data_IF_687015394745
#
_entry.id   IF_687015394745
#
_cell.length_a   1.000
_cell.length_b   1.000
_cell.length_c   1.000
_cell.angle_alpha   90.00
_cell.angle_beta   90.00
_cell.angle_gamma   90.00
#
_symmetry.space_group_name_H-M   'P 1'
#
loop_
_entity.id
_entity.type
_entity.pdbx_description
1 polymer ?
#
# COMPACT_ATOMS: atom_id res chain seq x y z
N UNK A 1 29.22 -0.25 5.36
CA UNK A 1 29.65 -1.37 5.66
C UNK A 1 28.40 -2.22 4.62
N UNK A 2 28.45 -2.81 3.40
CA UNK A 2 27.73 -3.70 2.79
C UNK A 2 28.62 -4.91 2.95
N UNK A 3 27.64 -5.88 3.63
CA UNK A 3 27.80 -7.11 4.47
C UNK A 3 27.34 -7.66 2.89
N UNK A 4 28.17 -9.07 3.07
CA UNK A 4 27.89 -10.11 1.18
C UNK A 4 26.28 -10.69 1.65
N UNK A 5 25.63 -10.36 1.24
CA UNK A 5 24.10 -10.58 1.17
C UNK A 5 24.45 -12.75 1.44
N UNK A 6 23.88 -13.02 2.10
CA UNK A 6 23.99 -14.43 2.59
C UNK A 6 22.73 -14.95 1.52
N UNK A 7 22.94 -16.10 0.90
CA UNK A 7 21.69 -16.76 -0.14
C UNK A 7 20.75 -16.80 0.24
N UNK A 8 20.78 -17.51 1.93
CA UNK A 8 19.60 -17.37 2.73
C UNK A 8 18.70 -16.25 3.08
N UNK A 9 19.59 -15.17 3.37
CA UNK A 9 18.59 -14.30 3.26
C UNK A 9 17.91 -13.56 2.31
N UNK A 10 18.79 -13.34 1.30
CA UNK A 10 17.75 -12.97 -0.09
C UNK A 10 17.00 -13.98 -0.53
N UNK A 11 16.77 -15.02 -0.21
CA UNK A 11 15.46 -16.51 -0.61
C UNK A 11 14.82 -15.82 0.45
N UNK A 12 14.92 -15.45 2.00
CA UNK A 12 13.68 -14.95 3.20
C UNK A 12 12.88 -13.81 2.68
N UNK A 13 13.87 -12.77 1.67
CA UNK A 13 13.76 -11.87 1.65
C UNK A 13 12.62 -11.79 0.47
N UNK A 14 12.88 -12.67 -0.69
CA UNK A 14 11.63 -12.89 -1.88
C UNK A 14 10.47 -13.63 -1.38
N UNK A 15 10.85 -14.45 -0.58
CA UNK A 15 9.45 -15.07 0.22
C UNK A 15 8.90 -14.37 0.89
N UNK A 16 9.45 -13.79 1.65
CA UNK A 16 8.45 -12.77 2.33
C UNK A 16 7.94 -11.44 1.52
N UNK A 17 8.79 -11.28 0.71
CA UNK A 17 8.05 -9.92 -0.80
C UNK A 17 6.64 -10.64 -1.04
N UNK A 18 6.63 -11.97 -1.58
CA UNK A 18 6.05 -12.73 -1.95
C UNK A 18 5.01 -13.13 -1.71
N UNK A 19 5.37 -13.23 -0.53
CA UNK A 19 3.86 -13.72 0.18
C UNK A 19 2.78 -12.42 0.80
N UNK A 20 3.76 -11.61 1.08
CA UNK A 20 2.85 -10.21 1.40
C UNK A 20 2.14 -9.58 -0.10
N UNK A 21 2.50 -9.93 -1.16
CA UNK A 21 2.08 -9.52 -1.78
C UNK A 21 0.51 -9.79 -2.33
N UNK A 22 1.09 -11.35 -2.07
CA UNK A 22 -0.36 -12.37 -2.33
C UNK A 22 -1.22 -12.22 -0.64
N UNK A 23 -0.85 -11.96 -0.04
CA UNK A 23 -1.54 -11.27 1.22
C UNK A 23 -2.35 -10.08 1.15
N UNK A 24 -1.59 -9.17 0.81
CA UNK A 24 -2.20 -7.93 0.41
C UNK A 24 -3.59 -8.23 -0.92
N UNK A 25 -3.46 -8.62 -1.89
CA UNK A 25 -4.10 -9.04 -2.60
C UNK A 25 -5.34 -9.53 -2.14
N UNK A 26 -4.83 -10.97 -1.26
CA UNK A 26 -6.51 -11.19 -0.70
C UNK A 26 -6.63 -10.47 -0.06
N UNK A 27 -6.58 -9.12 0.66
CA UNK A 27 -7.14 -8.21 1.73
C UNK A 27 -7.80 -7.39 0.85
N UNK A 28 -7.50 -7.50 -0.37
CA UNK A 28 -8.29 -6.91 -1.28
C UNK A 28 -10.18 -7.53 -2.18
N UNK A 29 -9.69 -8.66 -1.81
CA UNK A 29 -10.98 -9.48 -1.60
C UNK A 29 -12.12 -9.87 -0.50
N UNK A 30 -11.46 -9.21 0.95
CA UNK A 30 -12.60 -9.15 2.06
C UNK A 30 -13.47 -8.08 2.23
N UNK A 31 -13.65 -6.87 1.52
CA UNK A 31 -14.95 -6.57 1.12
C UNK A 31 -15.83 -7.31 0.23
N UNK A 32 -15.60 -8.22 -0.57
CA UNK A 32 -16.64 -9.08 -1.28
C UNK A 32 -16.71 -9.98 -0.35
N UNK A 33 -16.09 -10.65 0.92
CA UNK A 33 -16.60 -11.70 1.26
C UNK A 33 -17.09 -11.63 2.50
N UNK A 34 -17.02 -10.61 2.69
CA UNK A 34 -17.89 -10.06 4.06
C UNK A 34 -19.11 -9.79 3.79
N UNK A 35 -19.65 -9.53 2.59
CA UNK A 35 -21.06 -9.34 2.17
C UNK A 35 -21.82 -9.83 3.37
N UNK A 36 -23.03 -9.04 4.07
CA UNK A 36 -23.54 -7.27 2.94
C UNK A 36 -22.58 -6.71 3.97
N UNK A 37 -21.84 -6.67 4.75
CA UNK A 37 -21.11 -5.59 5.10
C UNK A 37 -20.40 -4.75 3.70
N UNK A 38 -20.94 -3.44 4.27
CA UNK A 38 -20.04 -2.32 3.67
C UNK A 38 -18.82 -2.03 3.59
N UNK A 39 -17.62 -1.92 2.30
CA UNK A 39 -16.72 -1.74 2.34
C UNK A 39 -16.13 -0.41 3.49
N UNK A 40 -16.85 0.15 3.78
CA UNK A 40 -16.38 0.87 4.66
C UNK A 40 -16.14 0.51 6.38
N UNK A 41 -17.75 -0.13 6.43
CA UNK A 41 -17.73 -1.48 7.83
C UNK A 41 -16.73 -2.00 7.97
N UNK A 42 -16.52 -3.09 6.77
CA UNK A 42 -15.00 -3.68 6.37
C UNK A 42 -13.76 -3.10 7.21
N UNK A 43 -13.76 -2.11 6.28
CA UNK A 43 -12.15 -0.60 6.90
C UNK A 43 -12.22 -0.80 8.24
N UNK A 44 -13.79 -0.15 8.75
CA UNK A 44 -13.44 -0.08 10.03
C UNK A 44 -13.07 -1.20 11.13
N UNK A 45 -13.89 -2.74 11.04
CA UNK A 45 -14.08 -3.65 11.43
C UNK A 45 -11.98 -3.61 10.70
N UNK A 46 -11.68 -3.43 10.23
CA UNK A 46 -10.01 -4.28 9.85
C UNK A 46 -8.65 -3.05 10.53
N UNK A 47 -9.40 -2.04 10.59
CA UNK A 47 -8.34 -0.69 11.72
C UNK A 47 -8.21 -1.30 12.98
N UNK A 48 -9.57 -1.64 13.39
CA UNK A 48 -9.50 -2.23 15.37
C UNK A 48 -8.78 -3.61 15.19
N UNK A 49 -9.16 -4.55 14.04
CA UNK A 49 -8.15 -5.98 14.50
C UNK A 49 -7.25 -5.79 14.09
N UNK A 50 -6.63 -5.07 13.19
CA UNK A 50 -5.23 -4.62 12.34
C UNK A 50 -4.01 -4.11 13.69
N UNK A 51 -5.38 -2.89 14.78
CA UNK A 51 -4.48 -2.68 15.71
C UNK A 51 -4.22 -3.61 16.81
N UNK A 52 -4.88 -4.24 17.37
CA UNK A 52 -5.31 -5.55 17.97
C UNK A 52 -3.35 -6.52 17.45
N UNK A 53 -3.38 -7.11 16.28
CA UNK A 53 -2.93 -7.76 15.98
C UNK A 53 -1.13 -7.01 16.00
N UNK A 54 -0.75 -5.79 15.39
CA UNK A 54 0.06 -5.23 15.17
C UNK A 54 0.75 -4.69 16.95
N UNK A 55 -0.11 -4.82 17.76
CA UNK A 55 0.02 -4.94 18.66
C UNK A 55 0.77 -5.73 19.47
N UNK A 56 0.36 -6.83 19.15
CA UNK A 56 1.08 -8.46 19.61
C UNK A 56 2.08 -8.51 18.67
N UNK A 57 2.30 -8.19 17.30
CA UNK A 57 3.64 -8.05 16.70
C UNK A 57 4.63 -7.38 17.68
N UNK A 58 4.11 -6.72 17.62
CA UNK A 58 5.01 -5.13 18.77
C UNK A 58 5.90 -5.89 19.81
N UNK A 59 5.21 -6.16 20.71
CA UNK A 59 5.11 -7.26 22.30
C UNK A 59 6.08 -8.69 21.50
N UNK A 60 5.82 -9.09 20.79
CA UNK A 60 6.70 -10.38 20.06
C UNK A 60 8.42 -9.92 19.78
N UNK A 61 8.14 -8.57 19.27
CA UNK A 61 9.47 -7.97 18.77
C UNK A 61 9.73 -6.96 19.85
N UNK A 62 11.08 -6.21 19.72
CA UNK A 62 11.53 -5.26 20.51
C UNK A 62 11.14 -3.96 20.02
N UNK A 63 10.04 -4.12 19.28
CA UNK A 63 8.94 -2.86 18.46
C UNK A 63 8.41 -2.02 20.16
N UNK A 64 8.41 -2.38 20.85
CA UNK A 64 7.77 -1.49 21.84
C UNK A 64 8.99 -0.37 22.43
N UNK A 65 9.73 -1.24 22.75
CA UNK A 65 11.36 -0.66 22.70
C UNK A 65 11.80 0.36 22.27
N UNK A 66 11.62 0.32 20.79
CA UNK A 66 12.36 1.21 19.42
C UNK A 66 10.89 1.91 19.57
N UNK A 67 9.88 1.91 19.94
CA UNK A 67 8.56 3.05 19.69
C UNK A 67 8.91 3.97 20.81
N UNK A 68 9.51 3.61 22.07
CA UNK A 68 9.93 4.20 23.27
C UNK A 68 10.85 4.84 23.13
N UNK A 69 11.69 4.61 22.68
CA UNK A 69 13.35 4.92 22.45
C UNK A 69 13.01 6.40 21.23
N UNK A 70 11.72 6.59 20.46
CA UNK A 70 11.48 7.08 18.89
C UNK A 70 10.89 7.93 19.40
N UNK A 71 9.92 8.06 20.67
CA UNK A 71 9.07 8.86 21.70
C UNK A 71 9.69 9.72 22.40
N UNK A 72 10.75 9.15 23.21
CA UNK A 72 12.03 10.30 23.82
C UNK A 72 12.66 11.09 23.11
N UNK A 73 13.27 10.26 21.71
CA UNK A 73 14.41 11.31 20.96
C UNK A 73 13.02 12.13 20.53
N UNK A 74 11.82 12.18 20.06
CA UNK A 74 11.11 13.07 19.51
C UNK A 74 11.03 14.08 20.69
N UNK A 75 10.81 13.86 21.99
CA UNK A 75 10.35 14.53 23.03
C UNK A 75 9.11 15.53 22.88
N UNK A 76 9.12 16.48 23.54
CA UNK A 76 7.41 17.33 23.43
C UNK A 76 7.81 18.12 22.36
N UNK A 77 8.64 18.16 21.12
CA UNK A 77 8.39 18.93 19.88
C UNK A 77 7.06 18.80 19.21
N UNK A 78 5.88 19.37 19.86
CA UNK A 78 4.63 19.37 19.06
C UNK A 78 4.29 19.87 17.70
N UNK A 79 5.47 20.15 16.94
CA UNK A 79 5.77 20.55 15.45
C UNK A 79 6.08 19.18 14.88
N UNK A 80 6.76 18.58 15.47
CA UNK A 80 7.47 17.24 14.86
C UNK A 80 6.69 16.14 15.21
N UNK A 81 5.39 16.70 15.98
CA UNK A 81 4.68 15.37 16.50
C UNK A 81 3.52 15.51 15.24
N UNK A 82 3.28 17.23 15.01
CA UNK A 82 2.26 17.66 14.26
C UNK A 82 2.23 16.91 12.72
N UNK A 83 3.72 17.02 11.83
CA UNK A 83 3.88 16.50 10.99
C UNK A 83 4.06 15.04 10.71
N UNK A 84 4.74 14.29 11.92
CA UNK A 84 4.32 13.06 11.97
C UNK A 84 3.20 12.61 11.84
N UNK A 85 2.01 12.83 12.04
CA UNK A 85 0.90 12.76 12.04
C UNK A 85 -0.54 13.30 11.28
N UNK A 86 0.11 14.40 10.51
CA UNK A 86 -0.34 15.14 8.95
C UNK A 86 -0.72 14.31 8.28
N UNK A 87 0.14 13.20 7.62
CA UNK A 87 -0.43 12.05 6.86
C UNK A 87 -0.83 11.16 7.10
N UNK A 88 -1.41 10.73 8.46
CA UNK A 88 -2.25 9.70 8.49
C UNK A 88 -3.32 9.89 7.98
N UNK A 89 -4.22 10.69 7.82
CA UNK A 89 -5.59 10.75 7.00
C UNK A 89 -4.93 10.28 6.04
N UNK A 90 -4.30 10.81 5.35
CA UNK A 90 -4.12 10.39 4.02
C UNK A 90 -3.58 8.77 3.64
N UNK A 91 -3.63 8.06 4.92
CA UNK A 91 -3.07 6.75 5.08
C UNK A 91 -4.43 6.03 5.28
N UNK A 92 -4.87 6.51 6.05
CA UNK A 92 -6.27 5.69 6.13
C UNK A 92 -7.32 5.87 5.05
N UNK A 93 -7.12 7.15 4.24
CA UNK A 93 -8.09 7.22 3.15
C UNK A 93 -7.54 6.23 2.09
N UNK A 94 -6.18 5.57 2.32
CA UNK A 94 -5.57 4.45 0.88
C UNK A 94 -5.96 3.33 1.05
N UNK A 95 -6.07 2.83 2.69
CA UNK A 95 -6.71 1.75 3.03
C UNK A 95 -7.84 1.51 3.19
N UNK A 96 -8.86 2.49 3.57
CA UNK A 96 -10.26 2.53 3.45
C UNK A 96 -10.66 2.42 1.56
N UNK A 97 -9.81 3.07 0.64
CA UNK A 97 -10.21 2.87 -0.61
C UNK A 97 -9.89 1.48 -0.98
N UNK A 98 -8.83 0.64 -0.96
CA UNK A 98 -8.33 -0.79 -1.06
C UNK A 98 -9.48 -1.51 -0.67
N UNK A 99 -10.00 -1.98 0.36
CA UNK A 99 -11.40 -2.39 0.84
C UNK A 99 -12.63 -2.18 0.34
N UNK A 100 -12.85 -0.94 -0.21
CA UNK A 100 -14.08 0.02 -0.69
C UNK A 100 -14.40 -0.50 -1.80
N UNK A 101 -13.25 -0.43 -2.89
CA UNK A 101 -13.35 0.05 -4.37
C UNK A 101 -13.73 -1.72 -5.16
N UNK A 102 -13.24 -2.89 -4.52
CA UNK A 102 -13.55 -3.95 -4.94
C UNK A 102 -15.23 -4.23 -5.04
N UNK A 103 -15.95 -3.72 -3.65
CA UNK A 103 -17.43 -3.67 -3.58
C UNK A 103 -18.10 -2.70 -4.21
N UNK A 104 -17.26 -1.68 -4.74
CA UNK A 104 -18.38 -0.25 -5.81
C UNK A 104 -17.57 0.00 -7.15
N UNK A 105 -17.41 -1.51 -7.49
CA UNK A 105 -16.94 -1.68 -9.05
C UNK A 105 -15.56 -0.56 -9.20
N UNK A 106 -15.00 -0.10 -8.53
CA UNK A 106 -13.54 0.77 -8.54
C UNK A 106 -12.17 -0.04 -8.25
N UNK A 107 -12.10 -1.15 -8.38
CA UNK A 107 -11.38 -2.31 -8.25
C UNK A 107 -9.89 -1.65 -9.61
N UNK A 108 -10.20 -1.88 -10.56
CA UNK A 108 -9.42 -1.74 -11.70
C UNK A 108 -8.65 -0.47 -11.50
N UNK A 109 -9.69 0.63 -11.60
CA UNK A 109 -9.09 2.40 -11.41
C UNK A 109 -8.09 1.79 -9.88
N UNK A 110 -8.45 1.61 -9.20
CA UNK A 110 -7.45 1.42 -7.85
C UNK A 110 -6.53 0.73 -7.99
N UNK A 111 -6.14 -0.23 -9.06
CA UNK A 111 -5.38 -0.91 -9.64
C UNK A 111 -4.05 -0.08 -10.04
N UNK A 112 -4.89 0.14 -11.22
CA UNK A 112 -3.96 1.59 -11.85
C UNK A 112 -3.61 2.80 -11.62
N UNK A 113 -4.13 2.93 -10.39
CA UNK A 113 -3.54 4.00 -9.16
C UNK A 113 -2.26 3.42 -8.54
N UNK A 114 -2.42 2.24 -8.22
CA UNK A 114 -0.96 1.68 -7.75
C UNK A 114 0.03 1.40 -8.89
N UNK A 115 -0.76 1.29 -9.99
CA UNK A 115 0.07 1.25 -10.74
C UNK A 115 1.42 2.60 -11.06
N UNK A 116 0.48 3.57 -10.79
CA UNK A 116 0.87 4.67 -11.57
C UNK A 116 2.33 5.61 -10.19
N UNK A 117 1.65 4.89 -8.99
CA UNK A 117 2.25 5.07 -7.70
C UNK A 117 3.81 4.84 -7.85
N UNK A 118 4.66 4.21 -8.08
CA UNK A 118 6.20 4.73 -8.40
C UNK A 118 6.48 5.13 -8.88
N UNK A 119 5.86 5.23 -10.48
CA UNK A 119 6.21 6.53 -11.20
C UNK A 119 5.93 7.80 -10.53
N UNK A 120 4.70 8.17 -9.58
CA UNK A 120 4.78 9.25 -9.01
C UNK A 120 5.53 9.59 -8.23
N UNK A 121 6.44 8.71 -7.43
CA UNK A 121 6.97 8.63 -6.81
C UNK A 121 8.34 8.97 -7.43
N UNK A 122 8.87 8.86 -8.49
CA UNK A 122 9.91 9.29 -9.02
C UNK A 122 9.69 10.56 -9.43
N UNK A 123 8.49 10.85 -9.76
CA UNK A 123 8.43 12.74 -10.24
C UNK A 123 8.88 13.29 -9.23
N UNK A 124 8.28 12.57 -8.04
CA UNK A 124 7.87 13.49 -6.67
C UNK A 124 9.64 13.44 -6.34
N UNK A 125 10.12 12.34 -6.21
CA UNK A 125 12.10 12.79 -5.97
C UNK A 125 12.49 13.47 -6.57
N UNK A 126 12.24 13.56 -8.29
CA UNK A 126 12.65 14.09 -8.70
C UNK A 126 12.47 15.90 -8.19
N UNK A 127 11.57 16.66 -8.50
CA UNK A 127 10.80 17.47 -7.73
C UNK A 127 11.49 18.16 -6.81
N UNK A 128 11.19 16.99 -5.41
CA UNK A 128 11.12 17.84 -3.97
C UNK A 128 13.02 17.47 -3.80
N UNK A 129 13.35 16.54 -3.90
CA UNK A 129 14.23 15.67 -3.49
C UNK A 129 15.55 16.16 -4.61
N UNK A 130 14.99 16.81 -6.07
CA UNK A 130 16.43 16.98 -7.00
C UNK A 130 17.37 15.71 -7.58
N UNK A 131 16.59 14.70 -7.31
CA UNK A 131 17.23 13.33 -7.47
C UNK A 131 17.49 13.03 -8.92
N UNK A 132 18.18 13.23 -10.02
CA UNK A 132 18.48 12.63 -11.27
C UNK A 132 18.05 11.46 -11.83
N UNK A 133 16.99 11.59 -12.66
CA UNK A 133 16.61 10.52 -13.25
C UNK A 133 17.36 10.34 -14.29
N UNK A 134 17.68 8.60 -14.44
CA UNK A 134 18.44 8.27 -15.46
C UNK A 134 17.11 8.15 -16.78
N UNK A 135 18.39 7.94 -18.10
CA UNK A 135 17.16 7.63 -19.58
C UNK A 135 16.11 6.75 -19.34
N UNK A 136 15.85 5.65 -18.37
CA UNK A 136 15.15 4.49 -18.69
C UNK A 136 14.30 5.00 -17.86
N UNK A 137 14.40 5.62 -16.52
CA UNK A 137 13.37 6.45 -15.45
C UNK A 137 12.54 7.39 -15.97
N UNK A 138 13.20 8.58 -17.15
CA UNK A 138 12.81 9.88 -17.66
C UNK A 138 11.62 8.68 -18.87
N UNK A 139 12.51 8.01 -19.60
CA UNK A 139 11.29 7.29 -20.39
C UNK A 139 9.91 7.03 -20.44
N UNK A 140 10.45 5.84 -18.62
CA UNK A 140 9.32 5.36 -17.56
C UNK A 140 7.73 6.34 -17.29
N UNK A 141 8.55 7.30 -16.67
CA UNK A 141 7.70 8.73 -16.59
C UNK A 141 6.57 9.26 -17.70
N UNK A 142 7.70 9.78 -18.57
CA UNK A 142 7.22 10.14 -19.60
C UNK A 142 5.76 9.18 -20.79
N UNK A 143 6.29 8.10 -20.53
CA UNK A 143 5.40 6.54 -20.64
C UNK A 143 3.82 6.42 -20.02
N UNK A 144 4.30 6.37 -18.96
CA UNK A 144 2.98 6.68 -17.34
C UNK A 144 1.92 7.89 -18.11
N UNK A 145 3.09 9.01 -18.18
CA UNK A 145 2.00 10.39 -18.71
C UNK A 145 1.55 10.34 -19.58
N UNK A 146 1.77 9.93 -20.63
CA UNK A 146 1.11 9.27 -22.12
C UNK A 146 0.17 8.50 -22.10
N UNK A 147 0.05 7.87 -21.14
CA UNK A 147 -1.16 6.47 -21.12
C UNK A 147 -2.52 7.15 -19.73
N UNK A 148 -2.08 8.83 -19.49
CA UNK A 148 -3.07 9.30 -18.28
C UNK A 148 -3.47 9.69 -19.18
N UNK A 149 -2.66 10.86 -20.12
CA UNK A 149 -3.39 11.97 -21.09
C UNK A 149 -4.19 10.91 -21.97
N UNK A 150 -3.51 9.76 -22.29
CA UNK A 150 -4.82 9.05 -23.52
C UNK A 150 -6.37 9.06 -22.77
N UNK A 151 -5.92 8.23 -21.64
CA UNK A 151 -7.05 8.12 -20.96
C UNK A 151 -7.54 9.39 -20.54
N UNK A 152 -7.46 10.48 -20.00
CA UNK A 152 -8.08 11.41 -19.79
C UNK A 152 -9.25 12.32 -21.28
N UNK A 153 -7.78 12.02 -22.60
CA UNK A 153 -9.05 12.09 -24.05
C UNK A 153 -9.45 11.50 -24.06
N UNK A 154 -9.65 10.22 -24.10
CA UNK A 154 -10.68 9.15 -24.28
C UNK A 154 -12.23 9.08 -23.46
N UNK A 155 -11.95 9.20 -22.59
CA UNK A 155 -13.02 9.67 -21.46
C UNK A 155 -13.32 10.57 -20.68
N UNK A 156 -13.45 11.59 -21.50
CA UNK A 156 -12.85 13.21 -20.83
C UNK A 156 -12.88 12.96 -19.40
N UNK A 157 -12.45 12.07 -18.70
CA UNK A 157 -12.84 12.34 -16.80
C UNK A 157 -11.44 11.45 -16.94
N UNK A 158 -10.59 11.50 -15.78
CA UNK A 158 -9.76 10.23 -15.33
C UNK A 158 -10.48 10.05 -13.56
N UNK A 159 -10.31 8.27 -13.26
CA UNK A 159 -11.14 8.07 -12.32
C UNK A 159 -10.34 8.81 -11.09
N UNK A 160 -11.64 9.13 -10.40
CA UNK A 160 -10.73 10.16 -8.63
C UNK A 160 -9.88 9.30 -8.20
N UNK A 161 -10.50 7.79 -7.87
CA UNK A 161 -9.99 6.67 -7.07
C UNK A 161 -8.29 6.31 -7.85
N UNK A 162 -8.15 6.61 -8.96
CA UNK A 162 -6.75 6.36 -9.78
C UNK A 162 -6.06 7.49 -9.00
N UNK A 163 -6.37 9.06 -9.46
CA UNK A 163 -5.78 10.22 -9.03
C UNK A 163 -5.44 10.53 -7.96
N UNK A 164 -6.46 9.95 -6.70
CA UNK A 164 -6.16 9.82 -5.41
C UNK A 164 -4.97 8.76 -4.68
N UNK A 165 -5.17 7.80 -5.39
CA UNK A 165 -4.06 6.77 -5.30
C UNK A 165 -2.76 7.01 -5.53
N UNK A 166 -2.59 7.47 -6.57
CA UNK A 166 -1.07 7.65 -7.05
C UNK A 166 -0.63 9.63 -7.15
N UNK A 167 -1.67 10.48 -6.44
CA UNK A 167 -1.52 11.63 -6.42
C UNK A 167 -1.23 11.99 -4.62
N UNK A 168 -1.92 11.42 -3.75
CA UNK A 168 -1.89 11.80 -2.53
C UNK A 168 -1.03 10.66 -2.10
N UNK A 169 -0.76 9.36 -2.19
CA UNK A 169 0.03 8.16 -1.26
C UNK A 169 1.56 8.15 -1.59
N UNK A 170 2.37 9.21 -2.52
CA UNK A 170 3.65 9.35 -2.39
C UNK A 170 3.79 10.30 -1.38
N UNK A 171 2.75 11.91 -1.27
CA UNK A 171 2.70 12.25 -0.40
C UNK A 171 3.33 12.12 1.10
N UNK A 172 2.63 10.98 1.89
CA UNK A 172 2.64 9.84 3.48
C UNK A 172 4.27 9.62 2.98
N UNK A 173 4.73 8.79 1.95
CA UNK A 173 5.96 8.00 1.82
C UNK A 173 7.12 9.16 2.28
N UNK A 174 6.71 10.43 1.44
CA UNK A 174 7.75 11.36 1.16
C UNK A 174 7.95 12.12 2.70
N UNK A 175 6.82 12.41 3.30
CA UNK A 175 6.51 13.38 4.82
C UNK A 175 7.52 12.30 6.05
N UNK A 176 7.27 11.06 5.78
CA UNK A 176 7.36 9.93 6.25
C UNK A 176 9.00 9.47 6.22
N UNK A 177 9.54 9.21 5.55
CA UNK A 177 10.97 9.68 4.73
C UNK A 177 11.80 10.73 5.16
N UNK A 178 11.39 12.03 5.17
CA UNK A 178 11.95 13.20 5.24
C UNK A 178 12.16 13.37 7.24
N UNK A 179 10.84 12.60 8.10
CA UNK A 179 10.99 12.83 8.74
C UNK A 179 11.79 11.83 9.65
N UNK A 180 12.22 10.41 9.22
CA UNK A 180 13.22 9.71 9.56
C UNK A 180 12.12 8.52 10.66
N UNK A 181 10.96 8.46 9.70
CA UNK A 181 9.89 7.86 11.17
C UNK A 181 10.03 5.74 10.88
N UNK A 182 10.36 5.33 11.47
CA UNK A 182 10.37 3.78 10.87
C UNK A 182 9.30 3.16 11.12
N UNK A 183 8.95 2.80 9.66
CA UNK A 183 7.49 2.26 9.14
C UNK A 183 6.89 1.26 10.46
N UNK A 184 6.95 0.44 10.61
CA UNK A 184 6.48 -0.47 11.54
C UNK A 184 6.03 0.94 12.96
N UNK A 185 6.72 1.28 13.61
CA UNK A 185 6.03 2.45 14.65
C UNK A 185 5.30 3.43 13.87
N UNK A 186 6.37 4.02 12.83
CA UNK A 186 4.83 4.85 11.91
C UNK A 186 3.58 4.48 11.66
N UNK A 187 3.20 2.82 11.58
CA UNK A 187 1.76 2.50 11.52
C UNK A 187 1.40 2.06 12.94
N UNK A 188 2.46 1.72 13.97
CA UNK A 188 1.63 2.02 15.05
C UNK A 188 0.82 3.14 15.72
N UNK A 189 1.48 4.07 14.95
CA UNK A 189 0.65 5.41 15.77
C UNK A 189 -0.01 5.62 14.03
N UNK A 190 -0.21 5.51 13.11
CA UNK A 190 -1.19 5.81 12.34
C UNK A 190 -2.82 4.72 12.92
N UNK A 191 -2.33 3.87 13.17
CA UNK A 191 -3.52 2.83 13.94
C UNK A 191 -3.46 3.12 15.22
N UNK A 192 -2.94 3.81 16.08
CA UNK A 192 -3.36 4.41 17.10
C UNK A 192 -3.93 5.66 17.42
N UNK A 193 -4.38 6.36 16.00
CA UNK A 193 -5.30 7.35 16.01
C UNK A 193 -6.72 7.24 14.68
N UNK A 194 -6.36 6.14 13.75
CA UNK A 194 -7.28 5.40 12.84
C UNK A 194 -8.68 4.55 13.24
N UNK A 195 -7.66 3.83 14.61
CA UNK A 195 -8.66 2.74 14.85
C UNK A 195 -9.82 3.48 16.14
N UNK A 196 -9.69 4.25 16.88
CA UNK A 196 -9.97 4.90 17.71
C UNK A 196 -11.76 5.13 17.02
N UNK A 197 -11.39 6.37 15.81
CA UNK A 197 -11.97 6.83 15.04
C UNK A 197 -13.09 5.47 14.50
N UNK A 198 -12.32 4.65 14.02
CA UNK A 198 -12.87 3.13 13.76
C UNK A 198 -13.78 2.69 14.20
N UNK A 199 -13.48 2.52 15.75
CA UNK A 199 -14.49 2.10 16.60
C UNK A 199 -15.32 3.15 16.77
N UNK A 200 -15.22 4.44 17.07
CA UNK A 200 -16.43 5.20 17.05
C UNK A 200 -17.58 4.82 16.35
N UNK A 201 -17.08 4.89 14.68
CA UNK A 201 -17.77 4.89 13.70
C UNK A 201 -18.70 3.59 13.84
N UNK A 202 -17.81 2.57 14.57
CA UNK A 202 -18.19 0.93 14.64
C UNK A 202 -20.01 1.28 15.76
N UNK A 203 -19.30 1.48 16.46
CA UNK A 203 -20.42 1.60 17.49
C UNK A 203 -22.02 2.63 17.59
N UNK A 204 -21.48 3.64 16.07
CA UNK A 204 -22.53 4.16 15.49
C UNK A 204 -23.20 3.38 14.72
N UNK A 205 -23.23 2.66 14.35
CA UNK A 205 -23.53 1.07 13.18
C UNK A 205 -23.99 -0.27 13.89
N UNK A 206 -25.38 0.42 14.58
CA UNK A 206 -25.97 -0.57 15.35
C UNK A 206 -26.64 -1.83 14.25
N UNK A 207 -27.33 -1.61 13.12
CA UNK A 207 -27.35 -2.79 12.31
C UNK A 207 -25.88 -3.79 11.76
N UNK A 208 -24.47 -3.27 11.90
CA UNK A 208 -23.31 -4.06 11.71
C UNK A 208 -23.27 -4.83 13.26
N UNK A 209 -23.31 -4.37 14.18
CA UNK A 209 -23.45 -4.98 15.29
C UNK A 209 -24.33 -6.49 15.45
N UNK A 210 -25.45 -6.12 14.57
CA UNK A 210 -26.48 -6.94 15.29
C UNK A 210 -26.39 -7.78 13.87
N UNK A 211 -25.98 -7.68 12.82
CA UNK A 211 -25.38 -8.53 11.62
C UNK A 211 -24.33 -9.30 11.78
N UNK A 212 -23.43 -8.96 13.06
CA UNK A 212 -22.29 -9.61 13.54
C UNK A 212 -22.59 -11.05 14.97
N UNK A 213 -23.35 -10.27 15.29
CA UNK A 213 -24.17 -10.86 16.48
C UNK A 213 -25.05 -12.56 15.78
N UNK A 214 -26.06 -11.82 14.22
CA UNK A 214 -26.88 -13.01 13.90
C UNK A 214 -25.60 -13.57 12.74
N UNK A 215 -25.01 -13.62 12.28
CA UNK A 215 -23.90 -14.50 11.94
C UNK A 215 -22.41 -14.29 11.87
N UNK A 216 -22.19 -15.80 12.95
CA UNK A 216 -20.71 -15.54 13.49
C UNK A 216 -19.72 -15.57 12.69
N UNK A 217 -19.98 -16.19 11.86
CA UNK A 217 -18.55 -16.41 10.60
C UNK A 217 -17.96 -15.08 10.50
N UNK A 218 -18.66 -14.07 10.48
CA UNK A 218 -17.78 -12.69 9.91
C UNK A 218 -17.19 -12.09 11.43
N UNK A 219 -16.94 -12.93 12.73
CA UNK A 219 -16.07 -12.40 13.58
C UNK A 219 -14.84 -13.09 13.25
N UNK A 220 -14.70 -14.33 12.37
CA UNK A 220 -13.59 -15.39 11.90
C UNK A 220 -13.32 -14.37 10.98
N UNK A 221 -13.80 -13.88 9.78
CA UNK A 221 -13.18 -12.50 9.09
C UNK A 221 -12.58 -11.85 9.28
N UNK A 222 -13.14 -10.86 10.54
CA UNK A 222 -12.52 -10.19 11.29
C UNK A 222 -11.50 -10.12 11.87
N UNK A 223 -11.41 -11.31 12.70
CA UNK A 223 -10.20 -11.75 13.44
C UNK A 223 -8.97 -12.41 12.06
N UNK A 224 -9.15 -12.83 10.96
CA UNK A 224 -8.38 -13.23 9.97
C UNK A 224 -7.72 -11.89 8.59
N UNK A 225 -9.01 -11.37 8.69
CA UNK A 225 -8.47 -9.82 8.11
C UNK A 225 -7.57 -8.96 8.93
N UNK A 226 -7.41 -9.15 10.53
CA UNK A 226 -6.56 -8.50 11.54
C UNK A 226 -5.60 -8.89 11.01
N UNK A 227 -5.50 -10.32 11.47
CA UNK A 227 -4.02 -10.73 11.28
C UNK A 227 -3.54 -10.99 9.94
N UNK A 228 -4.13 -11.08 9.04
CA UNK A 228 -3.78 -11.30 7.13
C UNK A 228 -3.37 -9.50 6.96
N UNK A 229 -3.76 -8.57 7.49
CA UNK A 229 -3.16 -7.08 7.38
C UNK A 229 -1.73 -7.17 8.11
N UNK A 230 -1.72 -7.32 9.51
CA UNK A 230 -0.72 -6.91 10.18
C UNK A 230 0.37 -8.32 9.46
N UNK A 231 0.12 -9.78 9.36
CA UNK A 231 1.45 -10.48 8.91
C UNK A 231 1.42 -9.93 7.52
N UNK A 232 0.93 -9.62 6.41
CA UNK A 232 1.13 -9.12 4.91
C UNK A 232 2.35 -7.43 5.13
N UNK A 233 1.72 -6.75 5.99
CA UNK A 233 2.73 -5.63 6.57
C UNK A 233 3.95 -6.05 7.18
N UNK A 234 4.25 -7.10 8.08
CA UNK A 234 5.18 -7.47 8.77
C UNK A 234 6.58 -7.65 7.98
N UNK A 235 5.63 -8.89 6.91
CA UNK A 235 6.30 -9.65 5.68
C UNK A 235 6.88 -8.52 4.64
N UNK A 236 6.08 -7.38 4.40
CA UNK A 236 6.88 -6.79 3.40
C UNK A 236 7.71 -5.94 4.00
N UNK A 237 7.79 -5.26 5.24
CA UNK A 237 9.06 -4.43 5.73
C UNK A 237 10.16 -5.16 5.93
N UNK A 238 9.72 -6.70 6.38
CA UNK A 238 11.03 -7.73 6.47
C UNK A 238 11.41 -7.89 5.33
N UNK A 239 11.00 -8.03 4.09
CA UNK A 239 11.37 -8.16 2.63
C UNK A 239 12.29 -6.62 2.37
N UNK A 240 11.70 -5.21 2.42
CA UNK A 240 12.10 -3.90 2.59
C UNK A 240 13.60 -4.24 2.80
N UNK A 241 13.89 -4.74 3.99
CA UNK A 241 14.94 -4.85 4.75
C UNK A 241 16.13 -6.00 4.51
N UNK A 242 15.79 -6.78 4.26
CA UNK A 242 16.55 -8.20 3.53
C UNK A 242 16.89 -8.15 2.48
N UNK A 243 16.03 -7.70 1.05
CA UNK A 243 16.25 -7.42 -0.50
C UNK A 243 16.94 -6.37 -0.96
N UNK A 244 17.74 -6.18 -1.48
CA UNK A 244 17.90 -4.71 -2.43
C UNK A 244 16.93 -3.99 -3.00
N UNK A 245 16.89 -2.40 -2.73
CA UNK A 245 15.92 -1.48 -2.79
C UNK A 245 15.24 -1.46 -4.42
N UNK A 246 16.57 -2.53 -5.25
CA UNK A 246 16.05 -2.66 -6.54
C UNK A 246 15.13 -3.73 -6.76
N UNK A 247 15.56 -4.82 -6.32
CA UNK A 247 14.71 -5.86 -5.81
C UNK A 247 13.68 -5.87 -5.62
N UNK A 248 13.13 -5.82 -4.20
CA UNK A 248 11.93 -4.96 -3.57
C UNK A 248 11.34 -3.89 -4.38
N UNK A 249 11.86 -3.29 -4.79
CA UNK A 249 10.76 -2.12 -5.52
C UNK A 249 10.33 -2.92 -6.80
N UNK A 250 11.08 -3.63 -7.88
CA UNK A 250 10.51 -4.84 -8.78
C UNK A 250 9.55 -5.59 -8.08
N UNK A 251 9.40 -6.37 -7.55
CA UNK A 251 8.62 -7.31 -6.92
C UNK A 251 7.16 -6.34 -6.10
N UNK A 252 7.19 -5.70 -5.29
CA UNK A 252 6.64 -4.58 -5.11
C UNK A 252 5.31 -4.27 -6.63
N UNK A 253 5.47 -4.44 -7.84
CA UNK A 253 5.11 -4.31 -8.79
C UNK A 253 3.85 -5.77 -9.49
N UNK A 254 4.57 -6.36 -7.82
CA UNK A 254 3.20 -7.86 -8.34
C UNK A 254 2.07 -7.63 -7.44
N UNK A 255 1.89 -6.20 -6.24
CA UNK A 255 0.59 -6.43 -6.20
C UNK A 255 -0.19 -5.91 -6.80
N UNK A 256 -0.15 -4.59 -7.45
CA UNK A 256 -1.17 -3.91 -8.55
C UNK A 256 -1.69 -4.58 -9.49
N UNK A 257 -0.43 -5.69 -10.22
CA UNK A 257 -1.12 -7.09 -11.07
C UNK A 257 -1.80 -7.78 -10.58
N UNK A 258 -1.61 -8.43 -9.80
CA UNK A 258 -2.68 -8.82 -8.70
C UNK A 258 -3.97 -8.66 -8.36
N UNK A 259 -4.17 -7.48 -8.11
CA UNK A 259 -5.32 -6.79 -7.84
C UNK A 259 -6.28 -6.25 -9.24
N UNK A 260 -5.10 -5.66 -10.36
CA UNK A 260 -5.75 -5.64 -11.66
C UNK A 260 -6.69 -7.13 -12.84
N UNK A 261 -5.86 -8.28 -12.02
CA UNK A 261 -5.97 -9.43 -12.26
C UNK A 261 -7.59 -9.88 -11.56
N UNK A 262 -7.44 -9.69 -10.29
CA UNK A 262 -8.77 -10.01 -9.21
C UNK A 262 -9.81 -9.02 -9.78
N UNK A 263 -9.67 -7.78 -10.50
CA UNK A 263 -10.93 -7.03 -10.13
C UNK A 263 -11.32 -7.48 -11.96
N UNK A 264 -10.62 -7.90 -12.76
CA UNK A 264 -11.04 -8.42 -14.22
C UNK A 264 -11.78 -9.74 -14.15
N UNK A 265 -10.87 -10.54 -13.78
CA UNK A 265 -11.32 -11.80 -13.58
C UNK A 265 -12.24 -12.92 -12.56
N UNK A 266 -12.36 -12.07 -11.19
CA UNK A 266 -12.64 -12.70 -10.30
C UNK A 266 -14.11 -11.52 -9.93
N UNK A 267 -14.04 -10.34 -9.98
CA UNK A 267 -15.14 -9.56 -9.87
C UNK A 267 -15.28 -9.31 -10.70
N UNK A 268 -15.00 -9.33 -12.20
CA UNK A 268 -16.17 -9.21 -13.37
C UNK A 268 -16.50 -8.11 -13.79
N UNK A 269 -15.53 -6.70 -13.42
CA UNK A 269 -14.90 -5.51 -13.77
C UNK A 269 -15.31 -5.26 -15.12
N UNK A 270 -15.94 -4.69 -15.99
CA UNK A 270 -15.50 -4.23 -17.59
C UNK A 270 -14.44 -3.41 -17.88
N UNK A 271 -13.79 -4.05 -18.60
CA UNK A 271 -12.44 -3.58 -19.82
C UNK A 271 -13.26 -2.90 -20.64
N UNK A 272 -12.98 -2.10 -20.91
CA UNK A 272 -13.10 -0.78 -22.45
C UNK A 272 -11.91 -1.05 -23.01
N UNK A 273 -12.11 -1.56 -24.40
CA UNK A 273 -11.00 -1.70 -24.74
C UNK A 273 -10.21 -0.84 -25.83
N UNK A 274 -10.83 0.39 -26.00
CA UNK A 274 -9.78 2.13 -25.37
C UNK A 274 -9.03 1.98 -24.18
N UNK A 275 -9.42 1.66 -23.24
CA UNK A 275 -7.98 1.37 -21.97
C UNK A 275 -7.18 1.39 -21.94
N UNK A 276 -7.43 -0.10 -22.81
CA UNK A 276 -5.81 -1.08 -22.96
C UNK A 276 -4.85 0.00 -23.55
N UNK A 277 -4.85 0.98 -24.27
CA UNK A 277 -4.01 2.10 -24.91
C UNK A 277 -3.01 2.22 -23.89
N UNK A 278 -4.06 3.34 -23.04
CA UNK A 278 -3.68 4.27 -21.92
C UNK A 278 -3.01 2.44 -21.18
N UNK A 279 -3.15 1.51 -20.72
CA UNK A 279 -2.73 0.32 -19.54
C UNK A 279 -1.79 0.19 -20.32
N UNK A 280 -1.57 0.27 -21.48
CA UNK A 280 -0.38 -0.36 -22.42
C UNK A 280 1.20 0.79 -22.23
N UNK A 281 0.57 1.99 -22.17
CA UNK A 281 1.54 3.03 -21.72
C UNK A 281 1.76 2.76 -20.21
N UNK A 282 1.29 2.80 -19.45
CA UNK A 282 1.51 2.16 -18.43
C UNK A 282 2.44 1.20 -17.95
N UNK A 283 2.09 0.06 -18.37
CA UNK A 283 2.73 -1.17 -18.27
C UNK A 283 4.19 -1.20 -18.93
N UNK A 284 4.49 -0.20 -20.01
CA UNK A 284 5.60 0.08 -20.63
C UNK A 284 6.26 0.60 -19.63
N UNK A 285 5.89 1.71 -18.78
CA UNK A 285 6.47 2.46 -18.12
C UNK A 285 6.98 1.37 -16.73
N UNK A 286 6.59 1.24 -16.67
CA UNK A 286 6.53 0.05 -15.77
C UNK A 286 7.33 -1.44 -15.91
N UNK A 287 7.37 -1.52 -17.19
CA UNK A 287 8.47 -2.69 -17.39
C UNK A 287 10.06 -2.19 -17.81
N UNK A 288 9.89 -0.62 -18.16
CA UNK A 288 11.06 -0.15 -18.15
C UNK A 288 12.03 -0.07 -16.80
N UNK A 289 10.82 0.38 -15.58
CA UNK A 289 10.97 0.41 -14.53
C UNK A 289 12.33 -0.84 -14.06
N UNK A 290 11.26 -1.80 -14.61
CA UNK A 290 11.72 -3.08 -13.74
C UNK A 290 13.23 -3.59 -14.76
N UNK A 291 13.53 -3.07 -15.86
CA UNK A 291 14.65 -3.22 -16.44
C UNK A 291 15.40 -2.35 -15.72
N UNK A 292 15.49 -1.35 -15.84
CA UNK A 292 16.54 -0.47 -14.70
C UNK A 292 16.85 -0.99 -13.64
N UNK A 293 15.97 -1.48 -12.76
CA UNK A 293 16.32 -1.93 -11.63
C UNK A 293 17.04 -3.21 -11.49
N UNK A 294 17.00 -4.22 -12.64
CA UNK A 294 17.72 -5.16 -12.99
C UNK A 294 18.85 -4.63 -13.17
N UNK A 295 18.86 -3.85 -14.51
CA UNK A 295 20.09 -3.48 -14.65
C UNK A 295 21.55 -3.09 -13.96
N UNK A 296 20.72 -2.08 -12.97
CA UNK A 296 21.46 -1.63 -11.55
C UNK A 296 21.90 -2.99 -10.82
N UNK A 297 21.20 -3.92 -10.49
CA UNK A 297 21.79 -4.68 -9.47
C UNK A 297 23.08 -5.81 -10.46
N UNK A 298 22.89 -5.78 -11.46
CA UNK A 298 23.55 -6.50 -12.58
C UNK A 298 25.03 -5.68 -12.14
N UNK A 299 24.94 -4.25 -12.00
CA UNK A 299 26.62 -3.41 -11.95
C UNK A 299 26.93 -3.19 -10.82
N UNK A 300 26.37 -4.06 -9.58
CA UNK A 300 26.68 -3.90 -8.35
C UNK A 300 27.01 -5.65 -8.01
N UNK A 301 26.57 -6.68 -8.76
CA UNK A 301 27.25 -7.76 -8.35
C UNK A 301 28.92 -7.88 -9.82
N UNK A 302 29.30 -7.36 -10.60
CA UNK A 302 30.46 -6.91 -11.13
C UNK A 302 31.38 -6.11 -10.51
#
# INVERSE_FOLDING_TARGET
>A
MQGRLNMTDFSKGLVAALASNLLFSMLFLYGTWMYPMTGTEVFAWRMVAMLAAVCVLMGMSDGWKAAGQFVRETGRDWKRWFWIMLPTPVFASQLWLFVWSPVNGEGVNVAMGYFLFPLAMLACGRIWFKETLNRLQTVAVVSACLGVVWELVRSGAFSWATVWVFGTYPIYYLVRRKLGVPALIGLTFDLLVIAPCALFYILTQTDTINLIASTPKLIGFIVLLGINSAVAMHLNLKASQLLPIAVFGMLSYLEPVLLFIISIAWLGEPLESGALIGYGFIWLGLSLMMVNGWLAMKRRVV
#
